data_IF_800660828145
#
_entry.id   IF_800660828145
#
_cell.length_a   1.000
_cell.length_b   1.000
_cell.length_c   1.000
_cell.angle_alpha   90.00
_cell.angle_beta   90.00
_cell.angle_gamma   90.00
#
_symmetry.space_group_name_H-M   'P 1'
#
loop_
_entity.id
_entity.type
_entity.pdbx_description
1 polymer ?
#
# COMPACT_ATOMS: atom_id res chain seq x y z
N UNK A 1 9.64 -22.95 -16.58
CA UNK A 1 9.42 -21.28 -15.24
C UNK A 1 10.76 -21.04 -15.22
N UNK A 2 10.95 -19.40 -15.58
CA UNK A 2 12.03 -18.79 -14.85
C UNK A 2 12.02 -18.47 -13.84
N UNK A 3 12.87 -17.76 -12.53
CA UNK A 3 12.77 -16.76 -11.74
C UNK A 3 13.72 -15.37 -11.20
N UNK A 4 13.36 -14.55 -11.03
CA UNK A 4 14.30 -13.60 -11.03
C UNK A 4 14.08 -12.28 -10.41
N UNK A 5 14.54 -11.47 -9.10
CA UNK A 5 14.61 -10.97 -8.09
C UNK A 5 14.52 -9.57 -9.05
N UNK A 6 13.72 -8.58 -8.53
CA UNK A 6 13.66 -6.72 -9.05
C UNK A 6 13.97 -6.65 -7.60
N UNK A 7 13.90 -4.96 -8.01
CA UNK A 7 13.94 -3.81 -6.69
C UNK A 7 12.56 -3.65 -6.97
N UNK A 8 11.98 -2.85 -5.78
CA UNK A 8 11.22 -2.67 -6.05
C UNK A 8 10.37 -0.72 -5.76
N UNK A 9 11.05 -0.54 -7.31
CA UNK A 9 11.18 0.65 -7.94
C UNK A 9 10.70 0.46 -9.33
N UNK A 10 10.30 1.37 -10.25
CA UNK A 10 9.73 1.65 -11.23
C UNK A 10 10.34 1.25 -12.62
N UNK A 11 11.89 1.38 -12.51
CA UNK A 11 12.70 1.01 -13.32
C UNK A 11 13.21 -1.03 -13.01
N UNK A 12 12.57 -1.18 -11.67
CA UNK A 12 12.68 -2.68 -11.37
C UNK A 12 11.27 -3.32 -11.83
N UNK A 13 10.86 -2.36 -11.72
CA UNK A 13 8.89 -3.37 -11.96
C UNK A 13 9.13 -3.39 -14.08
N UNK A 14 9.70 -2.47 -14.71
CA UNK A 14 9.72 -2.33 -16.32
C UNK A 14 10.65 -3.46 -16.63
N UNK A 15 11.74 -3.49 -15.77
CA UNK A 15 12.62 -4.60 -15.81
C UNK A 15 12.42 -6.04 -16.01
N UNK A 16 11.07 -5.92 -14.49
CA UNK A 16 10.59 -7.54 -14.52
C UNK A 16 9.73 -7.21 -15.51
N UNK A 17 8.98 -7.14 -16.13
CA UNK A 17 8.18 -6.64 -17.53
C UNK A 17 8.72 -6.84 -18.65
N UNK A 18 9.72 -6.91 -19.11
CA UNK A 18 10.70 -7.12 -19.92
C UNK A 18 11.20 -8.43 -19.79
N UNK A 19 11.78 -8.72 -18.52
CA UNK A 19 12.07 -10.43 -18.05
C UNK A 19 11.34 -10.85 -18.75
N UNK A 20 9.93 -10.81 -17.89
CA UNK A 20 9.13 -12.01 -18.46
C UNK A 20 8.64 -11.98 -19.89
N UNK A 21 8.39 -11.10 -20.58
CA UNK A 21 8.27 -11.01 -21.98
C UNK A 21 9.07 -11.78 -23.03
N UNK A 22 10.52 -11.46 -22.17
CA UNK A 22 11.71 -12.51 -22.89
C UNK A 22 12.16 -14.08 -22.68
N UNK A 23 11.27 -14.08 -20.94
CA UNK A 23 11.45 -15.81 -21.02
C UNK A 23 9.87 -16.58 -21.52
N UNK A 24 8.95 -15.70 -21.69
CA UNK A 24 7.72 -16.14 -22.20
C UNK A 24 7.34 -16.24 -23.69
N UNK A 25 7.89 -15.56 -24.49
CA UNK A 25 8.11 -15.25 -26.03
C UNK A 25 6.38 -14.78 -25.98
N UNK A 26 5.40 -14.38 -25.39
CA UNK A 26 3.82 -13.63 -25.71
C UNK A 26 4.18 -12.04 -25.57
N UNK A 27 3.39 -11.65 -26.02
CA UNK A 27 3.52 -9.95 -25.54
C UNK A 27 2.81 -9.64 -24.46
N UNK A 28 2.85 -8.65 -23.49
CA UNK A 28 2.28 -8.06 -22.16
C UNK A 28 0.66 -7.96 -22.08
N UNK A 29 0.00 -7.74 -22.70
CA UNK A 29 -1.22 -8.41 -22.95
C UNK A 29 -2.26 -9.82 -22.72
N UNK A 30 -1.03 -10.78 -22.91
CA UNK A 30 -0.95 -12.05 -22.74
C UNK A 30 -0.74 -12.17 -21.27
N UNK A 31 -0.32 -11.99 -20.96
CA UNK A 31 0.51 -12.18 -19.71
C UNK A 31 0.08 -11.91 -18.46
N UNK A 32 -0.67 -12.68 -17.22
CA UNK A 32 -1.36 -12.68 -15.83
C UNK A 32 0.03 -12.42 -15.28
N UNK A 33 -0.22 -10.57 -14.37
CA UNK A 33 0.44 -10.30 -12.96
C UNK A 33 -0.04 -11.06 -11.98
N UNK A 34 0.05 -12.02 -11.01
CA UNK A 34 -0.63 -12.10 -9.86
C UNK A 34 0.29 -11.57 -8.74
N UNK A 35 -0.12 -10.45 -7.98
CA UNK A 35 0.44 -9.71 -7.29
C UNK A 35 -0.17 -10.33 -5.64
N UNK A 36 0.48 -10.18 -4.80
CA UNK A 36 0.54 -10.58 -3.14
C UNK A 36 0.22 -9.34 -2.17
N UNK A 37 -0.53 -9.00 -1.82
CA UNK A 37 -0.74 -7.16 -1.03
C UNK A 37 0.02 -7.71 0.14
N UNK A 38 1.32 -6.76 0.17
CA UNK A 38 2.02 -6.36 1.85
C UNK A 38 2.03 -5.04 2.53
N UNK A 39 1.85 -3.81 1.85
CA UNK A 39 1.39 -2.69 2.61
C UNK A 39 1.04 -1.78 1.26
N UNK A 40 0.44 -0.62 1.33
CA UNK A 40 0.39 0.60 0.42
C UNK A 40 1.18 0.45 -0.35
N UNK A 41 2.46 0.07 -0.61
CA UNK A 41 3.26 0.08 -1.86
C UNK A 41 2.53 -0.81 -2.92
N UNK A 42 1.52 -1.15 -3.23
CA UNK A 42 1.60 -2.49 -4.16
C UNK A 42 0.67 -1.89 -5.65
N UNK A 43 0.46 -0.61 -4.98
CA UNK A 43 -0.32 -0.06 -6.39
C UNK A 43 0.82 0.28 -7.31
N UNK A 44 2.16 0.38 -7.20
CA UNK A 44 3.29 1.45 -7.81
C UNK A 44 2.81 -0.56 -9.24
N UNK A 45 3.56 -1.49 -8.29
CA UNK A 45 3.02 -2.71 -9.65
C UNK A 45 2.41 -2.65 -10.30
N UNK A 46 1.04 -3.03 -9.53
CA UNK A 46 -0.21 -2.86 -9.78
C UNK A 46 -0.41 -1.96 -10.93
N UNK A 47 -0.27 -0.91 -10.37
CA UNK A 47 -1.23 0.36 -11.68
C UNK A 47 0.22 -0.11 -12.82
N UNK A 48 1.09 0.16 -12.37
CA UNK A 48 2.17 0.28 -13.39
C UNK A 48 2.42 -0.60 -14.70
N UNK A 49 2.05 -2.29 -14.35
CA UNK A 49 1.74 -3.43 -14.86
C UNK A 49 0.26 -3.56 -15.55
N UNK A 50 -0.83 -3.06 -14.97
CA UNK A 50 -2.04 -2.80 -15.95
C UNK A 50 -1.68 -1.48 -16.61
N UNK A 51 -1.09 -0.30 -16.81
CA UNK A 51 -0.81 0.85 -17.78
C UNK A 51 -0.44 0.35 -19.41
N UNK A 52 0.77 -1.01 -18.76
CA UNK A 52 1.13 -1.63 -19.91
C UNK A 52 0.56 -2.49 -20.62
N UNK A 53 -0.39 -2.94 -20.39
CA UNK A 53 -1.44 -3.83 -20.76
C UNK A 53 -2.21 -4.79 -20.30
N UNK A 54 -0.79 -5.51 -19.18
CA UNK A 54 -0.96 -6.38 -18.79
C UNK A 54 -2.41 -6.71 -17.91
N UNK A 55 -2.83 -8.34 -17.59
CA UNK A 55 -3.67 -8.07 -17.01
C UNK A 55 -3.22 -8.49 -15.40
N UNK A 56 -3.64 -7.64 -14.22
CA UNK A 56 -3.01 -7.37 -13.07
C UNK A 56 -4.34 -8.48 -12.24
N UNK A 57 -4.11 -9.22 -11.03
CA UNK A 57 -5.04 -9.64 -9.90
C UNK A 57 -3.74 -9.55 -8.57
N UNK A 58 -4.60 -8.77 -7.53
CA UNK A 58 -4.48 -8.56 -6.23
C UNK A 58 -4.72 -9.76 -5.47
N UNK A 59 -4.09 -10.86 -4.91
CA UNK A 59 -4.56 -11.87 -4.37
C UNK A 59 -4.28 -11.80 -2.51
N UNK A 60 -5.43 -12.15 -2.12
CA UNK A 60 -5.18 -12.11 -0.20
C UNK A 60 -4.01 -12.86 0.00
N UNK A 61 -3.73 -13.09 0.59
CA UNK A 61 -2.46 -13.49 1.50
C UNK A 61 -3.01 -14.66 2.07
N UNK A 62 -3.84 -14.87 3.06
CA UNK A 62 -4.50 -15.87 3.42
C UNK A 62 -5.23 -16.95 2.28
N UNK A 63 -5.83 -16.44 1.07
CA UNK A 63 -6.26 -17.51 -0.06
C UNK A 63 -4.78 -17.84 -0.61
N UNK A 64 -3.70 -17.28 -0.51
CA UNK A 64 -2.37 -17.97 -1.09
C UNK A 64 -2.07 -18.85 -0.16
N UNK A 65 -2.00 -18.73 0.98
CA UNK A 65 -1.81 -19.82 2.25
C UNK A 65 -2.48 -21.36 2.14
N UNK A 66 -3.75 -20.79 2.08
CA UNK A 66 -4.57 -21.96 2.00
C UNK A 66 -4.46 -23.22 0.34
N UNK A 67 -4.81 -22.50 -0.35
CA UNK A 67 -4.12 -22.87 -1.55
C UNK A 67 -2.50 -23.73 -1.30
N UNK A 68 -1.74 -22.77 -0.62
CA UNK A 68 -0.23 -24.03 -0.14
C UNK A 68 -0.79 -24.94 0.18
N UNK A 69 -1.40 -25.10 1.75
CA UNK A 69 -1.53 -26.23 1.93
C UNK A 69 -2.37 -27.17 1.45
N UNK A 70 -2.88 -26.95 0.45
CA UNK A 70 -3.91 -27.89 -0.69
C UNK A 70 -2.69 -28.46 -1.38
N UNK A 71 -1.99 -27.72 -1.84
CA UNK A 71 -0.47 -28.24 -2.28
C UNK A 71 0.62 -29.07 -1.58
N UNK A 72 0.15 -29.09 -0.70
CA UNK A 72 1.15 -29.40 0.46
C UNK A 72 2.41 -29.17 0.68
N UNK A 73 2.62 -27.39 0.22
CA UNK A 73 3.84 -26.71 0.29
C UNK A 73 4.03 -26.08 2.00
N UNK A 74 4.42 -26.55 2.35
CA UNK A 74 4.86 -26.39 4.13
C UNK A 74 5.86 -24.90 4.48
N UNK A 75 6.17 -24.97 3.66
CA UNK A 75 7.79 -24.25 3.75
C UNK A 75 7.68 -22.39 3.01
N UNK A 76 7.56 -21.43 3.81
CA UNK A 76 7.72 -20.45 2.97
C UNK A 76 9.12 -19.96 2.77
N UNK A 77 9.54 -19.34 1.43
CA UNK A 77 10.30 -18.76 1.39
C UNK A 77 9.71 -17.67 0.08
N UNK A 78 10.29 -16.84 -0.52
CA UNK A 78 9.80 -15.50 -1.43
C UNK A 78 9.93 -16.39 -2.74
N UNK A 79 11.32 -17.42 -2.84
CA UNK A 79 10.88 -18.35 -4.07
C UNK A 79 9.61 -19.58 -4.22
N UNK A 80 9.57 -19.51 -3.17
CA UNK A 80 8.15 -21.12 -3.09
C UNK A 80 6.96 -20.09 -3.55
N UNK A 81 6.95 -18.60 -2.89
CA UNK A 81 6.09 -17.90 -2.45
C UNK A 81 5.05 -17.61 -4.15
N UNK A 82 6.32 -16.87 -4.74
CA UNK A 82 6.27 -16.46 -6.10
C UNK A 82 5.55 -17.86 -7.21
N UNK A 83 6.24 -18.80 -7.03
CA UNK A 83 5.55 -20.01 -7.80
C UNK A 83 4.29 -20.19 -7.27
N UNK A 84 3.99 -20.15 -6.20
CA UNK A 84 2.59 -20.07 -5.51
C UNK A 84 1.77 -19.75 -6.58
N UNK A 85 1.88 -18.52 -6.53
CA UNK A 85 1.06 -17.39 -7.06
C UNK A 85 0.72 -17.36 -8.27
N UNK A 86 2.50 -17.78 -9.25
CA UNK A 86 1.62 -18.22 -10.31
C UNK A 86 0.88 -19.00 -10.92
N UNK A 87 1.19 -20.29 -9.77
CA UNK A 87 -0.26 -21.40 -9.96
C UNK A 87 -0.58 -20.93 -9.90
N UNK A 88 -1.17 -20.36 -8.82
CA UNK A 88 -2.60 -20.07 -8.24
C UNK A 88 -3.01 -18.98 -9.55
N UNK A 89 -2.44 -18.38 -9.96
CA UNK A 89 -2.86 -17.50 -11.39
C UNK A 89 -3.28 -18.33 -12.15
N UNK A 90 -2.74 -19.37 -13.03
CA UNK A 90 -3.07 -20.67 -13.64
C UNK A 90 -4.13 -21.06 -13.51
N UNK A 91 -4.57 -21.77 -12.52
CA UNK A 91 -5.73 -23.12 -11.55
C UNK A 91 -7.16 -21.76 -11.42
N UNK A 92 -6.70 -20.90 -11.05
CA UNK A 92 -7.95 -19.94 -10.02
C UNK A 92 -8.30 -18.68 -10.57
N UNK A 93 -7.39 -18.60 -11.69
CA UNK A 93 -7.85 -17.36 -12.50
C UNK A 93 -8.69 -16.34 -12.08
N UNK A 94 -7.94 -15.46 -11.18
CA UNK A 94 -8.29 -14.38 -10.03
C UNK A 94 -8.88 -13.69 -11.04
N UNK A 95 -10.01 -12.76 -10.39
CA UNK A 95 -10.61 -11.19 -10.90
C UNK A 95 -9.52 -10.84 -10.95
N UNK A 96 -9.55 -9.88 -12.63
CA UNK A 96 -8.38 -8.98 -13.04
C UNK A 96 -9.10 -7.56 -12.31
N UNK A 97 -7.82 -7.07 -11.23
CA UNK A 97 -7.62 -5.70 -11.01
C UNK A 97 -8.00 -5.11 -11.92
N UNK A 98 -8.73 -3.49 -11.25
CA UNK A 98 -8.95 -2.29 -11.71
C UNK A 98 -8.83 -1.22 -10.75
N UNK A 99 -7.35 -0.41 -11.31
CA UNK A 99 -7.33 0.95 -10.60
C UNK A 99 -8.74 1.40 -10.01
N UNK A 100 -8.53 1.62 -8.74
CA UNK A 100 -9.14 2.58 -8.12
C UNK A 100 -9.76 3.64 -9.00
N UNK A 101 -10.29 4.38 -9.34
CA UNK A 101 -10.87 5.94 -9.55
C UNK A 101 -9.80 6.93 -8.78
N UNK A 102 -9.45 7.69 -9.48
CA UNK A 102 -8.05 8.72 -9.35
C UNK A 102 -8.71 9.45 -7.71
N UNK A 103 -10.02 9.74 -7.66
CA UNK A 103 -10.65 10.17 -6.80
C UNK A 103 -10.86 9.37 -5.18
N UNK A 104 -10.99 8.04 -5.71
CA UNK A 104 -10.80 7.62 -4.43
C UNK A 104 -9.58 7.11 -3.73
N UNK A 105 -8.76 6.94 -4.53
CA UNK A 105 -7.32 7.22 -4.01
C UNK A 105 -6.98 8.55 -3.34
N UNK A 106 -6.91 9.96 -3.85
CA UNK A 106 -6.94 10.51 -2.88
C UNK A 106 -7.89 11.17 -1.75
N UNK A 107 -9.12 9.85 -1.66
CA UNK A 107 -9.95 10.03 -0.55
C UNK A 107 -9.16 9.47 0.78
N UNK A 108 -8.73 7.76 0.08
CA UNK A 108 -7.56 7.15 0.66
C UNK A 108 -6.35 7.86 1.10
N UNK A 109 -6.02 8.13 0.69
CA UNK A 109 -4.87 8.85 0.96
C UNK A 109 -4.71 9.83 2.31
N UNK A 110 -5.91 10.64 2.45
CA UNK A 110 -6.36 11.98 3.74
C UNK A 110 -6.56 10.95 4.35
N UNK A 111 -7.98 10.10 4.27
CA UNK A 111 -8.06 9.35 5.47
C UNK A 111 -7.21 8.89 6.22
N UNK A 112 -6.05 7.52 5.32
CA UNK A 112 -4.78 7.34 6.03
C UNK A 112 -4.36 8.49 6.92
N UNK A 113 -4.08 9.43 6.07
CA UNK A 113 -2.73 10.67 7.00
C UNK A 113 -3.41 11.13 8.15
N UNK A 114 -5.07 10.80 7.79
CA UNK A 114 -5.60 11.83 9.19
C UNK A 114 -5.36 10.58 10.45
N UNK A 115 -5.79 9.26 9.82
CA UNK A 115 -5.60 8.19 10.76
C UNK A 115 -4.28 8.31 11.61
N UNK A 116 -3.39 8.55 11.07
CA UNK A 116 -1.76 8.62 11.14
C UNK A 116 -1.69 9.28 12.33
N UNK A 117 -2.55 10.83 12.21
CA UNK A 117 -2.02 11.91 13.17
C UNK A 117 -3.24 11.83 14.45
N UNK A 118 -4.43 11.30 14.16
CA UNK A 118 -5.45 10.77 15.36
C UNK A 118 -5.13 10.11 16.42
N UNK A 119 -4.79 11.46 17.71
CA UNK A 119 -4.37 10.91 18.82
C UNK A 119 -2.90 11.17 19.23
N UNK A 120 -1.94 11.52 17.79
CA UNK A 120 -1.16 12.51 18.21
C UNK A 120 -0.77 13.57 19.21
N UNK A 121 -1.97 14.66 19.06
CA UNK A 121 -2.33 15.54 19.89
C UNK A 121 -2.70 15.58 21.34
N UNK A 122 -3.07 14.25 21.65
CA UNK A 122 -2.96 13.83 22.73
C UNK A 122 -2.35 13.08 23.85
N UNK A 123 -1.30 12.36 22.58
CA UNK A 123 -0.03 11.25 23.06
C UNK A 123 1.06 13.26 23.40
N UNK A 124 0.90 13.98 22.74
CA UNK A 124 1.93 15.25 22.60
C UNK A 124 1.74 15.87 24.29
N UNK A 125 0.09 16.16 24.30
CA UNK A 125 -0.69 16.34 25.75
C UNK A 125 -0.08 15.82 27.13
N UNK A 126 -0.12 14.37 27.20
CA UNK A 126 0.13 13.54 28.35
C UNK A 126 2.27 13.59 28.09
N UNK A 127 2.55 14.02 27.51
CA UNK A 127 4.55 14.01 26.98
C UNK A 127 4.28 15.19 28.00
N UNK A 128 3.54 16.17 27.28
CA UNK A 128 3.55 17.91 28.21
C UNK A 128 3.39 17.75 29.98
N UNK A 129 1.91 17.14 30.29
CA UNK A 129 2.10 17.46 31.66
C UNK A 129 3.15 16.60 32.53
N UNK A 130 3.29 15.09 31.77
CA UNK A 130 4.43 14.37 32.46
C UNK A 130 5.98 16.03 33.04
N UNK A 131 6.31 16.81 31.31
CA UNK A 131 7.35 17.47 31.31
C UNK A 131 7.13 18.46 32.61
N UNK A 132 5.52 18.97 33.07
CA UNK A 132 5.45 19.83 33.80
C UNK A 132 5.57 19.58 35.24
N UNK A 133 5.11 18.20 35.22
CA UNK A 133 5.68 17.42 36.80
C UNK A 133 6.82 17.23 37.06
N UNK A 134 7.36 16.76 35.92
CA UNK A 134 9.02 16.62 36.29
C UNK A 134 10.21 18.54 36.71
N UNK A 135 9.54 19.63 36.32
CA UNK A 135 9.88 20.49 36.28
C UNK A 135 10.53 21.04 34.68
N UNK A 136 10.33 21.57 33.99
CA UNK A 136 10.62 21.77 32.68
C UNK A 136 10.46 23.57 32.53
N UNK A 137 11.86 24.20 31.64
CA UNK A 137 11.50 25.23 31.39
C UNK A 137 10.74 25.66 30.35
N UNK A 138 10.28 27.02 30.33
CA UNK A 138 9.53 27.99 29.92
C UNK A 138 9.72 27.66 28.31
N UNK A 139 10.94 27.49 27.74
CA UNK A 139 11.18 26.87 26.37
C UNK A 139 10.93 25.95 26.06
N UNK A 140 10.87 24.73 26.85
CA UNK A 140 10.13 23.04 26.69
C UNK A 140 8.40 23.49 26.96
N UNK A 141 7.89 24.11 27.58
CA UNK A 141 6.20 24.39 27.42
C UNK A 141 6.04 25.16 25.93
N UNK A 142 6.72 25.99 25.54
CA UNK A 142 5.97 26.85 24.26
C UNK A 142 6.56 25.95 23.02
N UNK A 143 7.59 24.45 23.30
CA UNK A 143 7.91 23.70 22.10
C UNK A 143 6.41 22.86 22.06
N UNK A 144 6.31 22.20 23.67
CA UNK A 144 5.09 21.60 23.71
C UNK A 144 3.63 21.73 23.08
N UNK A 145 3.73 23.14 23.66
CA UNK A 145 2.12 24.20 23.00
C UNK A 145 2.18 24.21 21.40
N UNK A 146 3.33 24.33 21.32
CA UNK A 146 3.25 24.97 19.59
C UNK A 146 2.88 23.90 18.73
N UNK A 147 3.90 22.29 18.90
CA UNK A 147 3.86 21.15 18.77
C UNK A 147 2.27 20.47 18.51
N UNK A 148 1.52 20.43 20.12
CA UNK A 148 -0.33 20.21 20.04
C UNK A 148 -0.53 21.54 18.66
N UNK A 149 -0.57 22.51 19.27
CA UNK A 149 -1.29 23.42 18.10
C UNK A 149 -0.97 22.92 16.58
N UNK A 150 0.03 22.78 16.78
CA UNK A 150 0.40 22.25 15.01
C UNK A 150 -0.29 20.99 14.69
N UNK A 151 -0.36 20.33 15.10
CA UNK A 151 -0.86 18.82 15.06
C UNK A 151 -2.37 18.60 15.18
N UNK A 152 -3.02 19.10 16.22
CA UNK A 152 -4.65 19.71 15.63
C UNK A 152 -5.05 20.36 14.44
N UNK A 153 -4.04 21.53 14.00
CA UNK A 153 -4.51 22.52 12.63
C UNK A 153 -4.40 21.46 11.61
N UNK A 154 -3.76 20.44 11.76
CA UNK A 154 -2.95 19.37 10.46
C UNK A 154 -4.34 18.68 10.70
N UNK A 155 -4.91 17.88 11.64
CA UNK A 155 -5.91 17.11 11.70
C UNK A 155 -7.26 17.76 11.00
N UNK A 156 -7.69 19.51 11.53
CA UNK A 156 -8.63 20.19 10.44
C UNK A 156 -8.43 20.28 9.01
N UNK A 157 -7.10 20.56 8.70
CA UNK A 157 -7.26 20.87 7.68
C UNK A 157 -7.72 19.76 6.74
N UNK A 158 -7.03 18.05 7.43
CA UNK A 158 -7.15 17.26 6.58
C UNK A 158 -8.89 16.90 6.74
N UNK A 159 -9.30 16.88 7.99
CA UNK A 159 -11.23 17.39 7.62
C UNK A 159 -11.50 18.17 6.92
N UNK A 160 -11.10 19.12 6.42
CA UNK A 160 -11.61 19.79 5.87
C UNK A 160 -11.39 19.55 4.29
N UNK A 161 -10.15 18.91 3.80
CA UNK A 161 -9.93 18.78 2.90
C UNK A 161 -11.00 17.36 2.42
N UNK A 162 -10.77 16.46 3.36
CA UNK A 162 -12.29 15.16 3.13
C UNK A 162 -13.47 15.64 2.61
N UNK A 163 -14.08 16.53 3.72
CA UNK A 163 -15.46 17.18 3.20
C UNK A 163 -15.52 17.94 1.60
N UNK A 164 -14.45 18.37 1.56
CA UNK A 164 -14.15 19.52 0.77
C UNK A 164 -14.47 18.19 -0.73
N UNK A 165 -13.81 17.31 -0.68
CA UNK A 165 -13.28 16.27 -1.45
C UNK A 165 -14.73 15.24 -2.21
N UNK A 166 -15.53 15.44 -0.71
CA UNK A 166 -16.93 14.43 -0.74
C UNK A 166 -17.86 15.63 -1.12
N UNK A 167 -17.71 16.80 -1.56
CA UNK A 167 -18.71 17.99 -1.63
C UNK A 167 -18.51 18.04 -3.02
N UNK A 168 -17.34 18.42 -3.78
CA UNK A 168 -16.83 18.11 -5.05
C UNK A 168 -17.50 16.71 -6.19
N UNK A 169 -17.63 15.79 -5.06
CA UNK A 169 -17.57 14.34 -6.16
C UNK A 169 -19.14 13.87 -5.50
N UNK A 170 -20.00 14.23 -4.92
CA UNK A 170 -21.14 14.24 -4.82
C UNK A 170 -22.32 14.39 -5.04
N UNK A 171 -22.53 13.54 -6.32
CA UNK A 171 -24.05 13.26 -7.56
C UNK A 171 -25.16 12.89 -6.63
#
# INVERSE_FOLDING_TARGET
MGQKSFPNTLDGIERAAAWVMKISKVELLEIHAVLEPTAAYQELAARFLATKGMTVSLVNSARIRSFAKGMAVLNKTDQIDAVLLARYGCLARPKAWTPPAELLVELQALLARLDDLEGDPRREQNRYEQACVRGCSGAIKHSFVTSIRALKAQCKLLQEAIAEHFAAHAI
#
